data_IF_647748661590
#
_entry.id   IF_647748661590
#
_cell.length_a   1.000
_cell.length_b   1.000
_cell.length_c   1.000
_cell.angle_alpha   90.00
_cell.angle_beta   90.00
_cell.angle_gamma   90.00
#
_symmetry.space_group_name_H-M   'P 1'
#
loop_
_entity.id
_entity.type
_entity.pdbx_description
1 polymer ?
#
# COMPACT_ATOMS: atom_id res chain seq x y z
N UNK A 1 -18.24 -6.29 -11.62
CA UNK A 1 -16.78 -6.77 -11.61
C UNK A 1 -16.26 -6.07 -10.12
N UNK A 2 -15.85 -6.71 -9.27
CA UNK A 2 -14.77 -5.99 -8.01
C UNK A 2 -13.30 -5.60 -7.99
N UNK A 3 -12.50 -4.96 -7.85
CA UNK A 3 -11.28 -5.02 -7.94
C UNK A 3 -10.69 -5.01 -6.62
N UNK A 4 -9.94 -5.66 -6.21
CA UNK A 4 -9.07 -6.06 -4.65
C UNK A 4 -7.49 -4.82 -5.00
N UNK A 5 -7.84 -3.56 -4.56
CA UNK A 5 -6.96 -2.78 -4.87
C UNK A 5 -5.74 -2.77 -3.88
N UNK A 6 -5.59 -3.67 -2.83
CA UNK A 6 -4.30 -4.22 -1.92
C UNK A 6 -4.66 -5.57 -1.53
N UNK A 7 -3.63 -6.36 -1.62
CA UNK A 7 -3.97 -7.81 -1.06
C UNK A 7 -2.32 -8.09 -0.91
N UNK A 8 -1.87 -9.55 -0.27
CA UNK A 8 -0.62 -9.97 -0.34
C UNK A 8 -0.83 -11.44 -0.80
N UNK A 9 -1.17 -11.89 -2.21
CA UNK A 9 -1.42 -12.84 -2.38
C UNK A 9 -0.01 -13.67 -2.14
N UNK A 10 0.80 -12.99 -2.25
CA UNK A 10 2.35 -14.38 -1.13
C UNK A 10 1.85 -14.81 0.32
N UNK A 11 0.86 -14.32 0.71
CA UNK A 11 1.15 -14.52 2.46
C UNK A 11 -0.63 -15.18 2.26
N UNK A 12 -1.72 -15.55 1.22
CA UNK A 12 -2.92 -15.83 2.01
C UNK A 12 -2.46 -17.00 1.96
N UNK A 13 -3.57 -17.67 3.25
CA UNK A 13 -4.07 -19.13 4.11
C UNK A 13 -4.32 -19.67 3.01
N UNK A 14 -3.59 -21.14 2.52
CA UNK A 14 -4.14 -21.71 1.44
C UNK A 14 -5.03 -23.22 2.11
N UNK A 15 -5.08 -22.95 2.86
CA UNK A 15 -5.89 -24.03 4.12
C UNK A 15 -6.70 -24.69 3.34
N UNK A 16 -7.96 -23.97 3.09
CA UNK A 16 -8.66 -24.23 2.41
C UNK A 16 -8.84 -24.74 0.95
N UNK A 17 -8.02 -24.74 0.37
CA UNK A 17 -7.61 -25.09 -0.90
C UNK A 17 -6.55 -25.88 -0.94
N UNK A 18 -6.32 -26.94 -0.14
CA UNK A 18 -4.77 -27.74 -0.43
C UNK A 18 -3.51 -27.43 -0.20
N UNK A 19 -3.58 -25.98 -0.07
CA UNK A 19 -2.24 -25.26 -0.84
C UNK A 19 -2.36 -24.93 -2.25
N UNK A 20 -3.17 -25.63 -2.78
CA UNK A 20 -3.20 -25.47 -4.00
C UNK A 20 -3.41 -23.53 -4.31
N UNK A 21 -2.77 -22.71 -5.19
CA UNK A 21 -3.35 -21.53 -5.18
C UNK A 21 -3.47 -21.32 -6.66
N UNK A 22 -3.85 -22.21 -7.20
CA UNK A 22 -4.64 -22.22 -8.81
C UNK A 22 -6.18 -22.18 -8.45
N UNK A 23 -6.06 -23.32 -7.09
CA UNK A 23 -7.53 -23.07 -7.03
C UNK A 23 -8.18 -22.05 -6.31
N UNK A 24 -6.92 -21.74 -5.12
CA UNK A 24 -7.43 -20.46 -4.79
C UNK A 24 -7.85 -19.25 -5.56
N UNK A 25 -6.85 -19.02 -6.72
CA UNK A 25 -7.34 -18.12 -7.85
C UNK A 25 -8.33 -18.39 -8.74
N UNK A 26 -8.58 -19.05 -9.14
CA UNK A 26 -10.23 -19.69 -9.48
C UNK A 26 -11.28 -19.71 -8.42
N UNK A 27 -11.31 -19.55 -7.39
CA UNK A 27 -12.54 -19.53 -6.46
C UNK A 27 -12.71 -17.68 -6.22
N UNK A 28 -11.16 -17.21 -6.48
CA UNK A 28 -11.58 -15.74 -6.43
C UNK A 28 -12.54 -15.19 -7.32
N UNK A 29 -11.69 -15.45 -9.12
CA UNK A 29 -12.39 -14.86 -9.93
C UNK A 29 -14.05 -15.20 -9.94
N UNK A 30 -14.06 -16.49 -9.69
CA UNK A 30 -15.43 -17.12 -9.58
C UNK A 30 -16.23 -16.49 -8.40
N UNK A 31 -15.62 -15.71 -7.52
CA UNK A 31 -16.59 -14.77 -6.47
C UNK A 31 -16.91 -13.64 -7.30
N UNK A 32 -16.22 -12.93 -8.50
CA UNK A 32 -16.25 -11.83 -9.06
C UNK A 32 -15.05 -10.88 -8.96
N UNK A 33 -14.28 -11.03 -8.21
CA UNK A 33 -13.24 -10.44 -8.07
C UNK A 33 -12.06 -10.47 -9.39
N UNK A 34 -12.36 -9.18 -10.31
CA UNK A 34 -12.19 -9.50 -11.59
C UNK A 34 -10.53 -8.79 -11.61
N UNK A 35 -9.78 -7.87 -10.69
CA UNK A 35 -8.49 -7.61 -10.91
C UNK A 35 -7.79 -7.31 -9.35
N UNK A 36 -6.65 -7.39 -9.08
CA UNK A 36 -5.99 -7.19 -7.84
C UNK A 36 -4.82 -6.87 -8.25
N UNK A 37 -4.55 -6.14 -7.00
CA UNK A 37 -2.95 -5.38 -6.61
C UNK A 37 -2.40 -6.06 -5.42
N UNK A 38 -1.51 -7.31 -5.91
CA UNK A 38 -0.57 -7.81 -5.27
C UNK A 38 0.81 -6.57 -4.58
N UNK A 39 0.75 -6.58 -3.37
CA UNK A 39 1.29 -5.73 -2.56
C UNK A 39 2.78 -6.07 -2.61
N UNK A 40 3.38 -5.62 -2.76
CA UNK A 40 5.20 -5.85 -1.99
C UNK A 40 5.19 -5.38 -0.47
N UNK A 41 6.03 -5.91 0.49
CA UNK A 41 6.30 -5.37 1.83
C UNK A 41 8.06 -5.30 2.02
N UNK A 42 8.52 -6.23 0.95
CA UNK A 42 9.95 -5.90 1.45
C UNK A 42 10.45 -6.80 -0.08
N UNK A 43 11.74 -6.07 -0.62
CA UNK A 43 12.63 -6.70 -1.73
C UNK A 43 12.56 -7.87 -1.81
N UNK A 44 13.34 -8.31 -0.94
CA UNK A 44 14.28 -9.89 -0.79
C UNK A 44 13.08 -10.59 -1.04
N UNK A 45 11.48 -10.35 -0.70
CA UNK A 45 10.26 -11.38 -1.42
C UNK A 45 9.74 -11.06 -2.69
N UNK A 46 10.26 -10.10 -3.33
CA UNK A 46 9.01 -9.11 -4.55
C UNK A 46 9.62 -10.54 -5.71
N UNK A 47 10.42 -10.70 -6.25
CA UNK A 47 10.93 -11.64 -7.35
C UNK A 47 10.14 -12.86 -7.13
N UNK A 48 9.95 -13.44 -5.88
CA UNK A 48 8.92 -14.97 -5.49
C UNK A 48 7.77 -14.24 -5.79
N UNK A 49 7.33 -13.26 -5.05
CA UNK A 49 5.70 -12.88 -5.32
C UNK A 49 5.25 -12.46 -6.60
N UNK A 50 6.42 -11.45 -7.04
CA UNK A 50 6.23 -11.71 -8.79
C UNK A 50 6.11 -13.05 -9.73
N UNK A 51 6.90 -14.19 -9.62
CA UNK A 51 6.53 -14.98 -10.18
C UNK A 51 5.74 -15.95 -10.02
N UNK A 52 5.13 -15.91 -8.81
CA UNK A 52 3.53 -16.72 -8.48
C UNK A 52 2.81 -15.98 -8.87
N UNK A 53 2.36 -14.56 -9.25
CA UNK A 53 1.65 -13.95 -9.60
C UNK A 53 1.62 -14.07 -11.31
N UNK A 54 2.81 -14.31 -12.00
CA UNK A 54 3.22 -14.12 -13.07
C UNK A 54 1.83 -14.69 -14.16
N UNK A 55 1.61 -15.96 -14.26
CA UNK A 55 0.96 -17.00 -14.46
C UNK A 55 -0.91 -15.91 -15.08
N UNK A 56 -1.29 -14.91 -13.76
CA UNK A 56 -2.29 -14.52 -13.95
C UNK A 56 -2.59 -12.51 -14.41
N UNK A 57 -2.85 -12.37 -15.57
CA UNK A 57 -2.60 -11.14 -16.50
C UNK A 57 -3.30 -10.08 -15.25
N UNK A 58 -4.37 -10.76 -14.80
CA UNK A 58 -5.43 -10.07 -14.06
C UNK A 58 -5.24 -9.78 -12.86
N UNK A 59 -3.83 -9.81 -12.35
CA UNK A 59 -2.88 -9.38 -10.60
C UNK A 59 -1.47 -8.51 -11.23
N UNK A 60 -2.11 -7.02 -10.99
CA UNK A 60 -0.90 -6.06 -11.01
C UNK A 60 -0.21 -6.29 -9.92
N UNK A 61 1.50 -5.60 -9.75
CA UNK A 61 2.17 -5.67 -8.51
C UNK A 61 2.81 -4.23 -8.18
N UNK A 62 2.70 -4.10 -6.98
CA UNK A 62 3.65 -2.93 -6.46
C UNK A 62 5.17 -3.23 -6.17
N UNK A 63 5.74 -2.06 -5.64
CA UNK A 63 7.24 -2.59 -5.20
C UNK A 63 7.36 -1.44 -3.75
N UNK A 64 8.11 -1.94 -3.02
CA UNK A 64 7.98 -1.53 -2.04
C UNK A 64 8.75 -1.72 -0.64
N UNK A 65 8.97 -1.28 0.36
CA UNK A 65 9.57 -2.12 2.07
C UNK A 65 8.87 -1.39 3.06
N UNK A 66 7.65 -2.36 3.65
CA UNK A 66 6.70 -1.70 4.58
C UNK A 66 7.75 -0.83 6.06
N UNK A 67 7.03 0.02 6.63
CA UNK A 67 7.62 0.30 7.47
C UNK A 67 8.27 -0.52 8.71
N UNK A 68 7.42 -2.00 8.97
CA UNK A 68 7.64 -2.54 10.25
C UNK A 68 8.71 -3.75 9.76
N UNK A 69 8.87 -3.45 8.11
CA UNK A 69 10.30 -4.75 8.25
C UNK A 69 11.23 -4.21 8.67
N UNK A 70 12.28 -4.92 9.44
CA UNK A 70 13.41 -4.45 9.93
C UNK A 70 14.13 -5.57 9.53
N UNK A 71 15.59 -5.23 9.79
CA UNK A 71 16.36 -5.92 9.51
C UNK A 71 16.37 -6.28 8.22
N UNK A 72 16.43 -5.34 7.38
CA UNK A 72 15.43 -5.69 5.87
C UNK A 72 16.76 -4.73 5.17
N UNK A 73 17.70 -4.82 3.67
CA UNK A 73 18.34 -3.89 2.72
C UNK A 73 17.17 -2.94 2.78
N UNK A 74 17.53 -1.54 3.05
CA UNK A 74 17.25 -0.57 2.72
C UNK A 74 17.40 -0.10 1.64
N UNK A 75 16.13 0.57 1.01
CA UNK A 75 15.88 0.56 -0.64
C UNK A 75 16.66 1.37 -0.88
N UNK A 76 17.09 1.73 -2.35
CA UNK A 76 17.69 3.38 -2.70
C UNK A 76 16.91 3.00 -4.13
N UNK A 77 16.42 5.10 -4.63
CA UNK A 77 15.70 5.36 -4.96
C UNK A 77 15.40 4.53 -6.68
N UNK A 78 16.60 4.31 -6.83
CA UNK A 78 17.03 3.90 -8.36
C UNK A 78 17.14 2.46 -8.86
N UNK A 79 17.20 1.44 -7.66
CA UNK A 79 16.41 0.45 -7.10
C UNK A 79 15.16 0.15 -7.23
N UNK A 80 14.35 0.84 -6.89
CA UNK A 80 13.28 0.82 -7.04
C UNK A 80 12.42 1.44 -8.26
N UNK A 81 12.58 2.45 -9.08
CA UNK A 81 13.23 2.38 -9.67
C UNK A 81 12.87 1.38 -11.16
N UNK A 82 14.36 0.84 -10.85
CA UNK A 82 14.52 -0.39 -11.75
C UNK A 82 13.70 -1.70 -12.07
N UNK A 83 13.00 -1.95 -10.60
CA UNK A 83 12.23 -3.09 -10.17
C UNK A 83 10.96 -2.40 -10.67
N UNK A 84 10.25 -1.16 -11.03
CA UNK A 84 9.17 -0.28 -11.07
C UNK A 84 8.63 -0.46 -12.00
N UNK A 85 10.20 -0.68 -13.47
CA UNK A 85 9.63 -0.74 -14.38
C UNK A 85 9.26 -1.42 -15.00
N UNK A 86 9.34 -3.30 -14.75
CA UNK A 86 7.67 -3.95 -14.59
C UNK A 86 6.46 -3.29 -15.36
N UNK A 87 6.12 -3.79 -16.55
CA UNK A 87 4.70 -3.58 -17.06
C UNK A 87 3.62 -3.82 -16.05
N UNK A 88 3.84 -5.10 -14.88
CA UNK A 88 2.98 -5.37 -14.03
C UNK A 88 3.00 -4.45 -12.73
N UNK A 89 4.02 -3.66 -12.50
CA UNK A 89 4.06 -2.73 -11.25
C UNK A 89 3.53 -1.40 -11.59
N UNK A 90 2.23 -1.04 -11.07
CA UNK A 90 1.36 -0.31 -11.30
C UNK A 90 1.50 0.85 -10.06
N UNK A 91 2.41 0.78 -8.58
CA UNK A 91 2.44 1.57 -7.55
C UNK A 91 3.62 1.36 -7.04
N UNK A 92 4.47 2.54 -6.63
CA UNK A 92 5.70 2.45 -5.22
C UNK A 92 4.62 2.03 -3.95
N UNK A 93 4.88 1.01 -3.16
CA UNK A 93 4.51 0.95 -1.74
C UNK A 93 4.38 -0.75 -1.74
N UNK A 94 4.14 -1.48 -0.98
CA UNK A 94 3.71 -0.50 0.08
C UNK A 94 4.97 -0.04 1.30
N UNK A 95 4.95 1.32 1.70
CA UNK A 95 5.85 2.28 2.49
C UNK A 95 4.92 3.38 3.39
N UNK A 96 5.76 3.93 4.34
CA UNK A 96 5.24 5.05 5.13
C UNK A 96 5.87 4.92 6.63
N UNK A 97 5.28 5.16 7.62
CA UNK A 97 5.10 5.15 8.52
C UNK A 97 4.29 4.40 10.03
N UNK A 98 5.11 4.07 11.01
CA UNK A 98 4.04 3.00 11.69
C UNK A 98 5.21 3.07 13.24
N UNK A 99 4.83 4.40 13.69
CA UNK A 99 4.93 4.37 15.07
C UNK A 99 4.72 3.77 16.15
N UNK A 100 3.43 2.67 15.91
CA UNK A 100 2.70 1.78 16.96
C UNK A 100 3.47 0.18 16.73
N UNK A 101 4.45 0.25 16.30
CA UNK A 101 4.82 -1.09 16.10
C UNK A 101 6.02 -0.86 16.29
N UNK A 102 6.72 0.36 16.56
CA UNK A 102 7.82 0.68 16.48
C UNK A 102 8.42 1.68 17.75
N UNK A 103 9.98 1.05 17.98
CA UNK A 103 10.68 2.23 19.53
C UNK A 103 12.01 2.92 18.97
N UNK A 104 11.91 3.75 19.52
CA UNK A 104 13.19 4.59 19.50
C UNK A 104 13.66 5.32 18.39
N UNK A 105 14.80 5.55 17.84
CA UNK A 105 14.61 6.96 16.95
C UNK A 105 14.36 5.79 15.49
N UNK A 106 13.49 6.76 14.78
CA UNK A 106 12.90 5.98 13.44
C UNK A 106 13.02 7.01 12.46
N UNK A 107 14.19 7.58 12.73
CA UNK A 107 14.94 8.48 11.06
C UNK A 107 15.06 7.42 10.14
N UNK A 108 15.30 5.81 10.34
CA UNK A 108 15.47 5.05 9.00
C UNK A 108 13.78 5.17 8.39
N UNK A 109 13.12 4.83 9.46
CA UNK A 109 11.64 5.19 8.73
C UNK A 109 11.53 6.24 7.69
N UNK A 110 11.68 7.82 7.92
CA UNK A 110 11.45 9.03 7.59
C UNK A 110 12.59 8.36 6.24
N UNK A 111 13.83 8.19 6.33
CA UNK A 111 14.37 8.11 5.22
C UNK A 111 14.05 7.22 4.31
N UNK A 112 13.49 5.71 4.28
CA UNK A 112 12.56 4.62 3.84
C UNK A 112 11.49 5.58 2.92
N UNK A 113 10.70 6.44 3.88
CA UNK A 113 9.54 6.79 3.12
C UNK A 113 10.09 7.82 2.22
N UNK A 114 10.92 8.68 2.27
CA UNK A 114 11.35 9.72 1.31
C UNK A 114 11.84 9.17 -0.17
N UNK A 115 12.59 7.66 0.40
CA UNK A 115 13.24 6.84 -1.17
C UNK A 115 12.07 6.86 -1.66
N UNK A 116 11.01 6.06 -1.39
CA UNK A 116 10.04 5.60 -1.79
C UNK A 116 9.26 6.49 -2.63
N UNK A 117 9.06 7.89 -2.26
CA UNK A 117 8.48 9.23 -2.42
C UNK A 117 9.43 10.00 -3.82
N UNK A 118 10.79 9.75 -4.09
CA UNK A 118 11.83 10.13 -4.65
C UNK A 118 11.55 8.80 -5.65
N UNK A 119 11.29 8.02 -5.58
CA UNK A 119 11.44 6.53 -6.99
C UNK A 119 10.01 7.00 -7.48
N UNK A 120 8.90 7.06 -6.53
CA UNK A 120 7.44 7.26 -7.35
C UNK A 120 7.49 8.42 -8.01
N UNK A 121 8.41 9.38 -7.83
CA UNK A 121 8.10 10.69 -8.99
C UNK A 121 9.17 10.25 -9.68
N UNK A 122 10.42 9.88 -9.73
CA UNK A 122 10.90 9.51 -11.01
C UNK A 122 10.16 8.36 -11.88
N UNK A 123 9.47 7.39 -11.30
CA UNK A 123 9.06 6.61 -12.54
C UNK A 123 7.39 7.16 -12.65
N UNK A 124 6.42 7.94 -12.43
CA UNK A 124 5.93 8.46 -12.76
C UNK A 124 4.65 7.83 -11.96
N UNK A 125 4.51 6.98 -10.77
CA UNK A 125 3.79 5.70 -10.40
C UNK A 125 3.25 6.35 -9.12
N UNK A 126 1.68 6.00 -8.87
CA UNK A 126 1.28 6.14 -7.42
C UNK A 126 2.17 5.63 -6.22
N UNK A 127 1.68 6.22 -5.17
CA UNK A 127 2.28 5.70 -3.52
C UNK A 127 1.19 4.50 -3.22
N UNK A 128 1.46 3.81 -2.48
CA UNK A 128 0.39 3.00 -1.52
C UNK A 128 1.31 3.60 -0.39
N UNK A 129 0.26 4.12 0.73
CA UNK A 129 1.21 4.41 2.13
C UNK A 129 0.36 3.79 3.07
N UNK A 130 0.90 3.21 4.26
CA UNK A 130 0.87 2.95 5.16
C UNK A 130 0.83 3.69 6.21
N UNK A 131 0.00 4.47 6.83
CA UNK A 131 0.27 5.38 8.27
C UNK A 131 -0.19 4.36 9.94
N UNK A 132 0.30 4.70 10.74
CA UNK A 132 -0.08 4.63 11.93
C UNK A 132 0.33 5.44 13.10
N UNK A 133 -0.24 6.11 13.46
CA UNK A 133 0.35 6.69 14.98
C UNK A 133 1.45 7.53 14.55
N UNK A 134 1.26 7.92 13.38
CA UNK A 134 2.36 8.75 12.27
C UNK A 134 1.98 10.23 11.54
N UNK A 135 1.03 10.66 12.07
CA UNK A 135 -0.04 11.95 11.00
C UNK A 135 0.81 12.93 10.49
N UNK A 136 1.19 13.54 11.64
CA UNK A 136 2.07 14.57 11.67
C UNK A 136 3.61 14.86 10.58
N UNK A 137 3.90 13.46 10.60
CA UNK A 137 5.51 13.27 10.29
C UNK A 137 4.90 12.51 8.90
N UNK A 138 3.84 11.77 8.58
CA UNK A 138 4.03 11.45 7.41
C UNK A 138 3.16 12.61 6.22
N UNK A 139 2.17 13.40 6.77
CA UNK A 139 1.43 14.68 6.49
C UNK A 139 2.94 15.48 5.72
N UNK A 140 4.32 16.02 6.51
CA UNK A 140 4.84 16.70 6.72
C UNK A 140 5.74 16.35 5.52
N UNK A 141 6.16 14.97 5.32
CA UNK A 141 7.29 14.31 4.79
C UNK A 141 6.17 14.14 3.17
N UNK A 142 5.21 14.24 3.31
CA UNK A 142 4.96 13.77 1.51
C UNK A 142 4.54 15.27 0.71
N UNK A 143 4.48 15.93 1.56
CA UNK A 143 4.77 17.77 1.76
C UNK A 143 6.21 18.03 1.30
N UNK A 144 6.79 17.85 1.73
CA UNK A 144 8.54 18.32 2.10
C UNK A 144 8.87 17.30 0.83
N UNK A 145 8.24 16.52 0.36
CA UNK A 145 9.27 15.23 -0.96
C UNK A 145 8.31 15.74 -2.15
N UNK A 146 7.35 16.38 -1.88
CA UNK A 146 6.63 16.75 -3.34
C UNK A 146 5.45 15.47 -3.81
N UNK A 147 5.14 14.97 -2.89
CA UNK A 147 4.44 13.98 -3.28
C UNK A 147 2.75 13.95 -3.94
N UNK A 148 2.64 14.84 -3.64
CA UNK A 148 1.43 15.43 -4.61
C UNK A 148 1.11 15.13 -6.57
N UNK A 149 2.54 15.15 -6.82
CA UNK A 149 3.29 15.12 -8.38
C UNK A 149 2.64 13.90 -8.50
N UNK A 150 2.57 12.93 -8.21
CA UNK A 150 2.27 11.53 -8.15
C UNK A 150 0.80 10.85 -7.43
N UNK A 151 0.29 11.49 -6.46
CA UNK A 151 -0.63 11.42 -5.99
C UNK A 151 -0.47 9.60 -5.17
N UNK A 152 -1.53 9.17 -5.06
CA UNK A 152 -1.32 7.58 -4.29
C UNK A 152 -2.73 7.33 -3.87
N UNK A 153 -2.51 6.36 -2.63
CA UNK A 153 -3.33 5.51 -1.56
C UNK A 153 -3.19 6.08 0.01
N UNK A 154 -3.67 6.72 0.37
CA UNK A 154 -3.74 5.92 2.58
C UNK A 154 -4.35 4.77 2.70
N UNK A 155 -3.71 3.27 2.67
CA UNK A 155 -4.19 2.30 2.53
C UNK A 155 -4.63 1.93 4.32
N UNK A 156 -5.90 1.36 4.30
CA UNK A 156 -5.97 0.47 5.67
C UNK A 156 -6.35 1.95 7.06
N UNK A 157 -6.84 3.11 6.11
CA UNK A 157 -7.15 4.53 7.16
C UNK A 157 -7.32 4.16 8.46
N UNK A 158 -6.86 4.87 9.20
CA UNK A 158 -7.37 4.60 10.80
C UNK A 158 -7.03 5.45 11.32
N UNK A 159 -6.67 6.87 10.80
CA UNK A 159 -6.76 8.07 10.87
C UNK A 159 -8.26 9.23 11.85
N UNK A 160 -8.06 10.31 11.84
CA UNK A 160 -8.62 11.02 11.80
C UNK A 160 -8.82 11.71 10.30
N UNK A 161 -10.43 12.74 10.30
CA UNK A 161 -11.01 13.81 9.01
C UNK A 161 -10.01 14.75 9.48
N UNK A 162 -8.96 15.27 10.04
CA UNK A 162 -7.92 16.20 10.24
C UNK A 162 -7.13 15.80 8.99
N UNK A 163 -6.17 14.86 9.19
CA UNK A 163 -5.48 14.01 8.09
C UNK A 163 -6.03 13.47 6.95
N UNK A 164 -7.17 12.57 6.61
CA UNK A 164 -7.73 12.59 5.74
C UNK A 164 -7.70 13.75 4.86
N UNK A 165 -8.75 14.51 5.76
CA UNK A 165 -8.81 16.24 4.55
C UNK A 165 -7.51 16.52 3.99
N UNK A 166 -6.67 16.68 5.02
CA UNK A 166 -5.26 16.84 4.28
C UNK A 166 -4.71 16.03 3.19
N UNK A 167 -4.89 15.30 2.94
CA UNK A 167 -4.32 14.24 2.16
C UNK A 167 -4.98 14.04 1.01
N UNK A 168 -6.40 14.58 0.90
CA UNK A 168 -7.44 14.66 0.12
C UNK A 168 -6.74 15.87 -0.71
N UNK A 169 -6.01 17.27 0.36
CA UNK A 169 -6.09 18.29 -0.48
C UNK A 169 -4.55 18.35 -1.23
N UNK A 170 -3.86 16.60 -0.77
CA UNK A 170 -2.89 16.35 -1.80
C UNK A 170 -2.95 15.35 -2.63
N UNK A 171 -4.36 15.34 -3.35
CA UNK A 171 -4.60 14.47 -4.13
C UNK A 171 -4.70 13.01 -3.96
N UNK A 172 -4.70 12.43 -2.72
CA UNK A 172 -4.43 11.34 -2.15
C UNK A 172 -6.24 10.36 -2.32
N UNK A 173 -6.12 9.14 -2.73
CA UNK A 173 -7.73 8.45 -2.12
C UNK A 173 -7.23 8.07 -0.75
N UNK A 174 -8.37 7.97 0.01
CA UNK A 174 -8.44 6.97 1.15
C UNK A 174 -8.88 5.87 1.44
N UNK A 175 -8.47 4.56 1.51
CA UNK A 175 -9.09 3.43 1.81
C UNK A 175 -9.28 2.88 2.85
N UNK A 176 -10.52 2.19 3.25
CA UNK A 176 -10.80 1.24 4.06
C UNK A 176 -10.83 -0.23 3.68
N UNK A 177 -10.38 -0.29 4.70
CA UNK A 177 -10.68 -2.08 5.04
C UNK A 177 -11.60 -2.73 6.11
N UNK A 178 -11.51 -3.99 6.26
CA UNK A 178 -12.59 -5.12 7.12
C UNK A 178 -11.99 -4.18 8.47
N UNK A 179 -11.51 -2.89 8.98
CA UNK A 179 -11.35 -2.40 10.33
C UNK A 179 -12.75 -1.70 10.32
N UNK A 180 -13.10 -0.97 9.57
CA UNK A 180 -14.39 -0.01 9.32
C UNK A 180 -15.55 -0.85 10.49
N UNK A 181 -15.44 -1.88 9.90
CA UNK A 181 -17.12 -2.92 10.24
C UNK A 181 -16.75 -3.64 11.65
N UNK A 182 -15.53 -3.03 12.33
CA UNK A 182 -15.56 -3.46 14.22
C UNK A 182 -16.71 -2.94 14.76
N UNK A 183 -17.16 -3.04 15.86
CA UNK A 183 -17.75 -2.35 16.73
C UNK A 183 -17.49 -1.23 17.43
N UNK A 184 -15.92 -0.56 17.36
CA UNK A 184 -15.57 0.37 17.68
C UNK A 184 -15.29 1.06 16.85
N UNK A 185 -15.36 0.93 15.51
CA UNK A 185 -14.94 2.00 14.29
C UNK A 185 -15.82 3.10 14.27
N UNK A 186 -16.80 4.01 14.79
CA UNK A 186 -17.60 4.58 14.98
C UNK A 186 -16.91 6.21 14.48
N UNK A 187 -15.91 6.42 15.03
CA UNK A 187 -15.05 7.60 14.53
C UNK A 187 -14.48 7.46 12.67
N UNK A 188 -13.69 6.25 12.75
CA UNK A 188 -13.92 5.90 11.48
C UNK A 188 -14.82 5.95 10.37
N UNK A 189 -16.15 5.08 10.43
CA UNK A 189 -17.10 5.32 9.67
C UNK A 189 -17.92 7.12 9.63
N UNK A 190 -17.30 7.44 10.64
CA UNK A 190 -17.56 9.08 10.46
C UNK A 190 -16.74 9.84 9.28
N UNK A 191 -15.24 9.34 9.69
CA UNK A 191 -14.02 9.56 8.50
C UNK A 191 -14.59 9.38 7.09
N UNK A 192 -14.95 8.04 6.45
CA UNK A 192 -15.82 7.27 5.94
C UNK A 192 -16.87 8.07 4.93
N UNK A 193 -17.47 8.59 5.86
CA UNK A 193 -18.34 9.20 5.30
C UNK A 193 -18.37 10.54 4.61
N UNK A 194 -17.48 10.99 4.85
CA UNK A 194 -17.42 12.25 4.72
C UNK A 194 -16.17 12.62 3.36
N UNK A 195 -15.64 11.02 3.10
CA UNK A 195 -14.59 11.28 1.85
C UNK A 195 -14.98 11.01 0.54
N UNK A 196 -15.00 12.28 -0.32
CA UNK A 196 -15.91 11.85 -1.47
C UNK A 196 -15.89 11.24 -2.20
N UNK A 197 -17.16 10.15 -3.05
CA UNK A 197 -16.79 8.97 -3.14
C UNK A 197 -16.15 8.53 -4.77
N UNK A 198 -15.28 9.21 -5.25
CA UNK A 198 -14.21 9.63 -6.43
C UNK A 198 -12.95 9.26 -5.57
N UNK A 199 -12.97 9.37 -4.53
CA UNK A 199 -11.74 9.42 -3.44
C UNK A 199 -11.62 8.54 -2.69
N UNK A 200 -12.47 7.38 -2.93
CA UNK A 200 -12.49 6.32 -2.02
C UNK A 200 -12.25 5.22 -2.08
N UNK A 201 -11.58 4.32 -1.54
CA UNK A 201 -11.49 2.70 -1.77
C UNK A 201 -11.71 2.01 -0.91
#
# INVERSE_FOLDING_TARGET
>A
MLVDSHCHLDRVSLKAYDKDFAAFMTATLASGVGHMLCVSIDLEHYPKMRALVDPYPQVSVSVGVHPNETNRQEPEPDELVALAADPRNVAIGETGLDYYRSEGDLAWQHQRFRHHIAAARACGKPLIIHTREARADTLRILREEGAREVGGVLHCFTEDWDMASQALDLGFHISFSGIITFPGADDLRQVAARVPLDRLL
#
